data_IF_562910920581
#
_entry.id   IF_562910920581
#
_cell.length_a   1.000
_cell.length_b   1.000
_cell.length_c   1.000
_cell.angle_alpha   90.00
_cell.angle_beta   90.00
_cell.angle_gamma   90.00
#
_symmetry.space_group_name_H-M   'P 1'
#
loop_
_entity.id
_entity.type
_entity.pdbx_description
1 polymer ?
#
# COMPACT_ATOMS: atom_id res chain seq x y z
N UNK A 1 27.05 7.34 -8.40
CA UNK A 1 28.20 7.16 -9.56
C UNK A 1 29.70 7.05 -8.99
N UNK A 2 30.13 5.58 -10.04
CA UNK A 2 31.78 5.53 -9.40
C UNK A 2 32.28 6.69 -10.11
N UNK A 3 33.11 6.75 -8.91
CA UNK A 3 34.21 7.72 -9.21
C UNK A 3 35.33 6.61 -9.72
N UNK A 4 36.52 7.26 -10.40
CA UNK A 4 37.29 6.39 -11.23
C UNK A 4 38.25 5.86 -10.23
N UNK A 5 38.09 5.54 -8.75
CA UNK A 5 39.38 5.16 -8.14
C UNK A 5 38.23 3.96 -7.64
N UNK A 6 38.83 2.92 -8.92
CA UNK A 6 38.78 1.39 -9.04
C UNK A 6 38.42 0.02 -7.24
N UNK A 7 38.78 0.96 -6.80
CA UNK A 7 39.03 0.21 -4.75
C UNK A 7 37.81 0.71 -4.66
N UNK A 8 36.99 1.54 -4.56
CA UNK A 8 35.55 1.94 -3.57
C UNK A 8 34.30 1.97 -4.46
N UNK A 9 33.65 0.67 -4.31
CA UNK A 9 32.27 1.09 -5.55
C UNK A 9 31.08 1.69 -4.18
N UNK A 10 30.19 2.09 -3.94
CA UNK A 10 29.17 2.25 -3.68
C UNK A 10 28.52 0.83 -3.04
N UNK A 11 28.60 1.37 -1.82
CA UNK A 11 27.83 0.13 -1.11
C UNK A 11 26.18 0.61 -0.37
N UNK A 12 25.22 -0.34 -0.38
CA UNK A 12 23.92 -0.52 0.07
C UNK A 12 23.97 -1.63 0.63
N UNK A 13 22.47 -1.27 1.49
CA UNK A 13 21.75 -3.29 2.08
C UNK A 13 20.39 -3.04 1.35
N UNK A 14 19.80 -4.49 0.77
CA UNK A 14 18.57 -4.26 0.40
C UNK A 14 17.82 -3.33 1.19
N UNK A 15 17.60 -3.45 2.26
CA UNK A 15 16.64 -3.08 3.36
C UNK A 15 16.60 -1.64 3.23
N UNK A 16 18.18 -0.68 3.39
CA UNK A 16 18.06 1.10 2.57
C UNK A 16 17.59 0.97 1.74
N UNK A 17 17.54 0.01 0.40
CA UNK A 17 17.39 0.55 -1.09
C UNK A 17 15.67 -0.21 -0.78
N UNK A 18 15.02 -0.35 0.02
CA UNK A 18 13.70 -1.14 0.39
C UNK A 18 13.04 0.07 1.21
N UNK A 19 13.65 1.06 1.68
CA UNK A 19 13.24 2.01 2.72
C UNK A 19 13.34 3.31 1.74
N UNK A 20 14.27 3.29 0.71
CA UNK A 20 14.23 4.54 -0.18
C UNK A 20 13.36 4.03 -1.40
N UNK A 21 13.17 3.00 -2.13
CA UNK A 21 12.17 2.92 -2.83
C UNK A 21 10.61 3.15 -2.41
N UNK A 22 10.49 2.75 -1.65
CA UNK A 22 9.73 2.61 -0.64
C UNK A 22 8.88 4.92 -0.56
N UNK A 23 9.79 4.89 -0.06
CA UNK A 23 9.37 6.34 0.21
C UNK A 23 9.19 6.65 -1.10
N UNK A 24 10.58 6.67 -2.24
CA UNK A 24 10.45 7.26 -3.47
C UNK A 24 9.24 7.13 -3.97
N UNK A 25 8.80 5.77 -4.67
CA UNK A 25 7.44 5.53 -5.08
C UNK A 25 5.83 6.30 -4.48
N UNK A 26 6.30 5.64 -2.82
CA UNK A 26 5.22 6.90 -2.22
C UNK A 26 4.93 8.12 -2.88
N UNK A 27 6.11 9.21 -2.95
CA UNK A 27 6.08 10.56 -2.41
C UNK A 27 6.19 10.96 -4.45
N UNK A 28 6.65 10.00 -5.22
CA UNK A 28 6.67 10.41 -6.50
C UNK A 28 6.42 8.89 -7.28
N UNK A 29 4.83 8.87 -7.43
CA UNK A 29 4.23 7.69 -8.04
C UNK A 29 4.28 7.99 -9.83
N UNK A 30 4.76 9.76 -10.17
CA UNK A 30 4.75 9.57 -11.39
C UNK A 30 5.66 8.85 -12.56
N UNK A 31 6.91 8.10 -11.65
CA UNK A 31 7.95 7.93 -12.16
C UNK A 31 7.97 6.61 -12.90
N UNK A 32 6.39 5.65 -12.57
CA UNK A 32 5.81 4.37 -13.14
C UNK A 32 5.53 4.71 -14.30
N UNK A 33 4.91 5.56 -14.91
CA UNK A 33 4.63 6.04 -16.30
C UNK A 33 5.90 5.63 -17.03
N UNK A 34 6.98 6.08 -16.28
CA UNK A 34 8.21 6.42 -17.36
C UNK A 34 9.01 4.73 -16.99
N UNK A 35 8.60 4.13 -15.91
CA UNK A 35 9.41 2.55 -15.81
C UNK A 35 8.77 1.36 -16.03
N UNK A 36 7.36 1.72 -16.36
CA UNK A 36 6.49 0.73 -16.74
C UNK A 36 6.66 0.22 -18.32
N UNK A 37 7.01 0.97 -19.20
CA UNK A 37 7.52 0.17 -20.10
C UNK A 37 8.39 -0.12 -21.05
N UNK A 38 8.43 -1.78 -21.37
CA UNK A 38 9.52 -2.52 -22.20
C UNK A 38 10.10 -1.70 -23.26
N UNK A 39 9.52 -1.47 -24.07
CA UNK A 39 9.88 -0.66 -25.43
C UNK A 39 9.62 0.74 -25.64
N UNK A 40 9.93 1.98 -26.09
CA UNK A 40 9.78 3.09 -26.11
C UNK A 40 10.30 3.23 -27.30
N UNK A 41 8.89 3.94 -28.51
CA UNK A 41 9.51 5.13 -29.53
C UNK A 41 9.73 6.45 -29.34
N UNK A 42 10.52 7.12 -29.51
CA UNK A 42 10.54 8.46 -29.80
C UNK A 42 10.95 8.84 -31.09
N UNK A 43 10.20 10.09 -31.05
CA UNK A 43 10.23 11.41 -31.98
C UNK A 43 9.94 10.00 -33.62
N UNK A 44 8.86 9.41 -33.06
CA UNK A 44 8.20 8.21 -34.21
C UNK A 44 7.70 9.20 -35.54
N UNK A 45 8.30 8.27 -36.80
CA UNK A 45 7.84 8.81 -38.14
C UNK A 45 8.30 10.19 -38.63
N UNK A 46 9.66 10.46 -38.03
CA UNK A 46 10.63 11.22 -38.51
C UNK A 46 12.14 10.55 -38.62
N UNK A 47 13.10 11.56 -39.44
CA UNK A 47 14.31 11.20 -39.23
C UNK A 47 15.26 10.92 -38.29
N UNK A 48 14.53 11.33 -36.86
CA UNK A 48 15.45 10.96 -35.83
C UNK A 48 14.60 10.08 -34.51
N UNK A 49 13.51 9.47 -35.32
CA UNK A 49 12.92 8.02 -34.71
C UNK A 49 13.85 7.14 -34.36
N UNK A 50 13.90 6.85 -32.37
CA UNK A 50 14.80 5.87 -31.70
C UNK A 50 14.18 5.34 -31.07
N UNK A 51 14.37 4.08 -31.14
CA UNK A 51 13.40 3.09 -30.30
C UNK A 51 14.51 2.51 -28.95
N UNK A 52 14.13 2.74 -27.82
CA UNK A 52 14.68 2.24 -26.72
C UNK A 52 14.19 1.18 -26.39
N UNK A 53 14.81 0.00 -25.79
CA UNK A 53 14.45 -1.08 -24.82
C UNK A 53 15.01 -0.97 -23.72
N UNK A 54 14.00 -1.40 -22.18
CA UNK A 54 14.88 -1.73 -21.06
C UNK A 54 15.26 -3.09 -21.43
N UNK A 55 16.25 -3.23 -19.85
CA UNK A 55 16.73 -4.39 -19.15
C UNK A 55 15.89 -4.54 -18.28
N UNK A 56 14.42 -4.28 -17.69
CA UNK A 56 13.75 -4.59 -17.07
C UNK A 56 12.83 -5.88 -17.97
N UNK A 57 13.27 -7.17 -17.94
CA UNK A 57 12.48 -7.95 -18.51
C UNK A 57 11.43 -8.96 -17.74
N UNK A 58 11.22 -8.10 -16.73
CA UNK A 58 10.09 -8.67 -15.80
C UNK A 58 8.67 -7.57 -16.56
N UNK A 59 8.87 -6.89 -17.31
CA UNK A 59 7.93 -5.79 -17.49
C UNK A 59 6.83 -6.42 -18.18
N UNK A 60 5.88 -5.69 -18.64
CA UNK A 60 4.91 -6.68 -19.38
C UNK A 60 5.21 -6.69 -20.78
N UNK A 61 5.18 -7.55 -21.71
CA UNK A 61 5.68 -7.80 -23.39
C UNK A 61 6.67 -8.11 -23.20
N UNK A 62 7.59 -8.40 -21.98
CA UNK A 62 9.59 -8.75 -21.49
C UNK A 62 9.63 -10.18 -21.53
N UNK A 63 10.43 -10.81 -21.99
CA UNK A 63 11.20 -12.39 -21.92
C UNK A 63 10.30 -12.64 -20.80
N UNK A 64 10.32 -12.37 -19.66
CA UNK A 64 10.12 -12.72 -18.38
C UNK A 64 8.63 -12.40 -17.58
N UNK A 65 8.21 -11.51 -17.96
CA UNK A 65 6.69 -10.35 -18.00
C UNK A 65 6.02 -11.55 -16.52
N UNK A 66 5.80 -10.43 -15.82
CA UNK A 66 5.21 -10.89 -14.89
C UNK A 66 4.10 -9.57 -14.57
N UNK A 67 2.80 -10.29 -13.72
CA UNK A 67 1.77 -9.56 -13.74
C UNK A 67 1.76 -8.40 -12.44
N UNK A 68 1.55 -7.29 -13.36
CA UNK A 68 1.20 -5.91 -12.80
C UNK A 68 3.02 -5.25 -11.88
N UNK A 69 3.94 -5.96 -12.58
CA UNK A 69 5.09 -5.11 -13.04
C UNK A 69 5.16 -3.93 -13.53
N UNK A 70 5.37 -2.76 -12.65
CA UNK A 70 5.70 -1.39 -13.15
C UNK A 70 6.96 -0.69 -12.95
N UNK A 71 7.92 -1.19 -12.70
CA UNK A 71 9.43 -0.62 -13.00
C UNK A 71 10.48 -1.89 -11.94
N UNK A 72 11.50 -1.07 -11.37
CA UNK A 72 11.83 0.29 -11.47
C UNK A 72 12.90 0.15 -11.89
N UNK A 73 14.24 -0.60 -11.74
CA UNK A 73 15.54 -0.45 -11.92
C UNK A 73 16.04 -1.72 -12.30
N UNK A 74 17.31 -1.62 -12.92
CA UNK A 74 18.02 -2.78 -13.29
C UNK A 74 19.50 -2.09 -13.32
N UNK A 75 20.40 -2.99 -12.25
CA UNK A 75 21.82 -2.25 -12.36
C UNK A 75 22.84 -3.21 -12.50
N UNK A 76 24.04 -3.20 -12.95
CA UNK A 76 25.26 -4.32 -13.54
C UNK A 76 26.98 -3.42 -13.13
N UNK A 77 27.31 -3.97 -12.49
CA UNK A 77 28.78 -3.77 -12.60
C UNK A 77 29.69 -4.89 -11.92
N UNK A 78 30.82 -5.22 -12.22
CA UNK A 78 32.27 -5.82 -12.07
C UNK A 78 32.07 -6.33 -10.30
N UNK A 79 31.63 -5.13 -9.99
CA UNK A 79 31.88 -5.27 -8.26
C UNK A 79 30.75 -6.00 -7.39
N UNK A 80 29.58 -5.28 -8.29
CA UNK A 80 28.38 -5.78 -7.62
C UNK A 80 27.07 -6.52 -8.38
N UNK A 81 27.55 -7.13 -9.31
CA UNK A 81 27.34 -8.26 -10.25
C UNK A 81 25.70 -7.61 -10.94
N UNK A 82 24.50 -8.54 -10.81
CA UNK A 82 23.73 -8.24 -11.43
C UNK A 82 22.79 -7.74 -10.74
N UNK A 83 22.11 -6.64 -10.19
CA UNK A 83 20.78 -6.27 -9.27
C UNK A 83 19.56 -5.97 -10.00
N UNK A 84 18.23 -6.02 -9.27
CA UNK A 84 17.45 -5.38 -9.83
C UNK A 84 16.13 -5.03 -8.86
N UNK A 85 15.73 -3.59 -8.86
CA UNK A 85 14.56 -3.48 -7.96
C UNK A 85 13.19 -3.51 -8.62
N UNK A 86 12.70 -4.15 -8.07
CA UNK A 86 10.80 -4.70 -8.77
C UNK A 86 9.69 -3.51 -7.86
N UNK A 87 8.98 -2.91 -8.82
CA UNK A 87 7.70 -2.55 -8.07
C UNK A 87 6.28 -3.52 -8.88
N UNK A 88 5.15 -3.88 -8.06
CA UNK A 88 4.45 -4.70 -8.63
C UNK A 88 3.55 -4.41 -7.79
N UNK A 89 2.52 -3.96 -8.96
CA UNK A 89 1.16 -3.66 -7.68
C UNK A 89 0.13 -4.65 -8.69
N UNK A 90 -0.70 -5.29 -7.81
CA UNK A 90 -2.00 -6.25 -7.85
C UNK A 90 -3.55 -5.59 -6.72
N UNK A 91 -4.18 -5.57 -7.56
CA UNK A 91 -5.39 -4.80 -6.56
C UNK A 91 -4.91 -3.35 -5.70
N UNK A 92 -4.99 -3.48 -4.42
CA UNK A 92 -4.77 -2.92 -3.31
C UNK A 92 -2.60 -2.84 -2.87
N UNK A 93 -2.56 -3.83 -2.87
CA UNK A 93 -1.66 -4.17 -2.85
C UNK A 93 -0.63 -3.60 -3.16
N UNK A 94 0.83 -3.22 -3.25
CA UNK A 94 2.09 -3.17 -3.72
C UNK A 94 3.23 -4.58 -2.95
N UNK A 95 4.29 -4.50 -3.65
CA UNK A 95 5.13 -5.05 -3.77
C UNK A 95 6.44 -4.78 -4.38
N UNK A 96 7.67 -4.08 -3.10
CA UNK A 96 9.05 -3.78 -3.74
C UNK A 96 9.53 -4.91 -3.52
N UNK A 97 10.55 -5.44 -4.37
CA UNK A 97 11.34 -6.50 -4.40
C UNK A 97 12.73 -5.99 -4.66
N UNK A 98 13.83 -6.52 -4.09
CA UNK A 98 15.16 -6.15 -3.75
C UNK A 98 16.02 -6.90 -4.18
N UNK A 99 16.49 -7.58 -5.29
CA UNK A 99 17.43 -8.38 -5.42
C UNK A 99 18.72 -7.68 -5.80
N UNK A 100 19.66 -8.46 -5.05
CA UNK A 100 21.28 -8.04 -5.63
C UNK A 100 22.25 -9.14 -5.44
N UNK A 101 23.29 -8.30 -6.05
CA UNK A 101 24.36 -9.75 -6.49
C UNK A 101 23.98 -10.53 -6.93
N UNK A 102 23.22 -11.11 -8.09
CA UNK A 102 22.81 -12.38 -8.41
C UNK A 102 23.66 -12.53 -9.60
N UNK A 103 24.61 -13.99 -9.28
CA UNK A 103 25.38 -14.11 -10.73
C UNK A 103 26.85 -13.83 -10.13
N UNK A 104 27.55 -13.81 -11.32
CA UNK A 104 28.93 -13.57 -11.35
C UNK A 104 29.21 -12.84 -12.73
N UNK A 105 29.99 -11.18 -12.29
CA UNK A 105 29.84 -10.76 -13.37
C UNK A 105 31.20 -11.21 -14.66
N UNK A 106 31.43 -12.27 -14.74
CA UNK A 106 32.08 -13.15 -15.64
C UNK A 106 30.87 -13.61 -16.43
N UNK A 107 30.04 -14.20 -15.58
CA UNK A 107 28.89 -14.93 -16.25
C UNK A 107 27.50 -14.04 -16.53
N UNK A 108 27.96 -12.95 -17.67
CA UNK A 108 26.87 -12.05 -18.57
C UNK A 108 25.17 -12.75 -18.43
N UNK A 109 24.81 -14.11 -18.10
CA UNK A 109 23.69 -14.82 -17.88
C UNK A 109 23.25 -14.14 -16.76
N UNK A 110 23.91 -13.57 -15.40
CA UNK A 110 23.33 -12.89 -14.46
C UNK A 110 22.29 -11.69 -14.91
N UNK A 111 22.44 -11.17 -15.93
CA UNK A 111 21.27 -10.20 -16.26
C UNK A 111 20.42 -10.48 -16.20
N UNK A 112 20.07 -11.94 -16.77
CA UNK A 112 18.38 -12.45 -17.15
C UNK A 112 18.13 -13.00 -16.05
N UNK A 113 18.68 -13.78 -15.16
CA UNK A 113 18.62 -14.43 -13.96
C UNK A 113 17.92 -13.77 -12.34
N UNK A 114 18.46 -12.66 -12.62
CA UNK A 114 17.55 -11.45 -11.66
C UNK A 114 16.44 -11.52 -11.58
N UNK A 115 15.98 -12.06 -12.80
CA UNK A 115 14.45 -11.43 -13.25
C UNK A 115 13.40 -12.82 -12.43
N UNK A 116 13.74 -13.84 -12.97
CA UNK A 116 13.18 -14.95 -12.38
C UNK A 116 13.23 -15.48 -10.82
N UNK A 117 14.45 -14.81 -10.47
CA UNK A 117 14.54 -14.57 -9.15
C UNK A 117 13.96 -13.48 -8.35
N UNK A 118 13.50 -13.05 -9.06
CA UNK A 118 13.23 -11.69 -8.12
C UNK A 118 11.45 -11.68 -8.51
N UNK A 119 10.92 -12.40 -9.62
CA UNK A 119 9.71 -12.80 -10.08
C UNK A 119 9.15 -13.70 -9.05
N UNK A 120 9.97 -14.80 -8.34
CA UNK A 120 9.39 -16.08 -7.91
C UNK A 120 8.99 -15.72 -6.27
N UNK A 121 10.68 -14.42 -5.61
CA UNK A 121 10.04 -13.73 -4.55
C UNK A 121 8.85 -13.06 -4.22
N UNK A 122 8.57 -12.08 -5.56
CA UNK A 122 7.33 -11.31 -5.85
C UNK A 122 6.21 -12.53 -5.65
N UNK A 123 6.12 -13.12 -6.21
CA UNK A 123 4.73 -14.20 -6.26
C UNK A 123 4.98 -15.29 -4.76
N UNK A 124 6.01 -14.94 -4.42
CA UNK A 124 6.31 -15.99 -2.52
C UNK A 124 5.35 -14.62 -2.05
N UNK A 125 5.72 -13.71 -2.18
CA UNK A 125 4.94 -12.61 -1.11
C UNK A 125 3.66 -12.04 -1.55
N UNK A 126 3.14 -12.32 -2.68
CA UNK A 126 1.67 -12.25 -3.04
C UNK A 126 0.77 -13.60 -2.43
N UNK A 127 1.78 -14.69 -2.91
CA UNK A 127 1.02 -16.32 -2.01
C UNK A 127 1.50 -15.76 -0.60
N UNK A 128 1.93 -15.64 0.79
CA UNK A 128 1.53 -15.61 1.66
C UNK A 128 1.26 -14.48 2.32
N UNK A 129 1.07 -13.12 2.13
CA UNK A 129 0.91 -12.14 2.56
C UNK A 129 -0.16 -11.57 1.64
N UNK A 130 -1.32 -10.33 2.77
CA UNK A 130 -2.16 -9.79 1.78
C UNK A 130 -2.27 -8.37 2.30
N UNK A 131 -3.06 -7.02 1.58
CA UNK A 131 -2.88 -5.99 2.29
C UNK A 131 -4.02 -5.87 2.11
N UNK A 132 -4.77 -5.49 3.49
CA UNK A 132 -6.43 -5.77 3.75
C UNK A 132 -6.76 -4.50 4.50
N UNK A 133 -8.26 -4.16 4.20
CA UNK A 133 -8.94 -3.55 5.26
C UNK A 133 -9.22 -4.03 6.46
N UNK A 134 -8.80 -3.91 7.74
CA UNK A 134 -8.98 -4.33 9.09
C UNK A 134 -10.03 -3.67 9.38
N UNK A 135 -10.49 -2.17 9.49
CA UNK A 135 -11.14 -1.57 10.17
C UNK A 135 -11.97 -0.19 9.13
N UNK A 136 -13.13 -0.36 9.10
CA UNK A 136 -13.47 1.25 8.51
C UNK A 136 -13.21 2.31 8.95
N UNK A 137 -13.20 3.88 9.28
CA UNK A 137 -13.42 4.65 9.23
C UNK A 137 -14.81 4.60 10.58
N UNK A 138 -14.37 5.83 11.40
CA UNK A 138 -15.33 5.78 12.33
C UNK A 138 -15.14 5.45 13.58
N UNK A 139 -16.47 4.62 13.72
CA UNK A 139 -16.33 4.30 15.70
C UNK A 139 -16.19 2.51 15.13
N UNK A 140 -15.08 2.35 16.42
CA UNK A 140 -14.75 0.95 15.68
C UNK A 140 -14.76 -0.08 17.29
N UNK A 141 -14.79 -0.96 17.17
CA UNK A 141 -14.69 -1.79 18.86
C UNK A 141 -13.63 -2.75 18.39
N UNK A 142 -12.55 -1.97 19.12
CA UNK A 142 -11.11 -2.82 19.12
C UNK A 142 -10.44 -3.13 20.59
N UNK A 143 -10.19 -4.34 21.08
CA UNK A 143 -9.76 -5.16 22.15
C UNK A 143 -10.91 -4.36 23.97
N UNK A 144 -12.34 -4.64 22.98
CA UNK A 144 -13.28 -4.57 23.96
C UNK A 144 -13.34 -2.50 24.32
N UNK A 145 -12.53 -2.30 23.59
CA UNK A 145 -12.94 -0.35 23.65
C UNK A 145 -13.48 0.16 22.32
N UNK A 146 -14.03 1.38 22.86
CA UNK A 146 -14.83 1.95 21.32
C UNK A 146 -13.75 3.26 20.79
N UNK A 147 -13.20 3.03 19.54
CA UNK A 147 -12.21 4.00 19.02
C UNK A 147 -12.68 4.68 18.16
N UNK A 148 -12.57 6.48 17.89
CA UNK A 148 -12.92 6.91 16.26
C UNK A 148 -11.79 6.69 15.66
N UNK A 149 -11.88 6.25 14.07
CA UNK A 149 -11.10 6.00 13.33
C UNK A 149 -10.96 7.42 11.85
N UNK A 150 -10.16 7.71 11.71
CA UNK A 150 -10.11 8.50 10.75
C UNK A 150 -10.27 8.83 9.68
N UNK A 151 -9.78 7.43 9.11
CA UNK A 151 -10.13 6.71 7.88
C UNK A 151 -9.78 5.29 8.28
N UNK A 152 -10.10 4.64 7.25
CA UNK A 152 -9.76 3.06 6.95
C UNK A 152 -8.68 3.00 7.37
N UNK A 153 -8.39 1.87 8.35
CA UNK A 153 -7.31 1.33 8.63
C UNK A 153 -7.16 0.09 7.76
N UNK A 154 -5.49 -0.45 7.27
CA UNK A 154 -5.15 -1.17 6.28
C UNK A 154 -4.02 -1.48 6.59
N UNK A 155 -3.94 -3.12 6.54
CA UNK A 155 -2.05 -3.49 7.00
C UNK A 155 -2.23 -4.88 6.25
N UNK A 156 -0.95 -4.95 6.15
CA UNK A 156 -0.13 -6.29 5.43
C UNK A 156 -0.60 -7.13 6.98
N UNK A 157 -0.90 -8.38 6.10
CA UNK A 157 -0.93 -9.63 7.50
C UNK A 157 -0.58 -10.52 6.12
N UNK A 158 -0.28 -11.93 7.21
CA UNK A 158 -0.14 -13.09 6.57
C UNK A 158 -1.24 -13.91 6.60
N UNK A 159 -1.44 -14.41 4.91
CA UNK A 159 -2.48 -14.50 4.21
C UNK A 159 -3.39 -16.16 5.76
N UNK A 160 -4.30 -16.39 5.95
CA UNK A 160 -4.70 -17.49 7.01
C UNK A 160 -4.25 -17.06 8.47
N UNK A 161 -3.68 -16.00 8.84
CA UNK A 161 -3.07 -15.72 10.03
C UNK A 161 -4.50 -14.71 10.70
N UNK A 162 -4.80 -15.08 12.20
CA UNK A 162 -5.50 -13.80 11.93
C UNK A 162 -4.62 -12.60 13.12
N UNK A 163 -5.01 -11.23 12.29
CA UNK A 163 -4.75 -10.55 13.13
C UNK A 163 -4.86 -9.89 14.17
N UNK A 164 -4.49 -9.59 15.36
CA UNK A 164 -4.92 -9.23 16.25
C UNK A 164 -4.85 -7.73 16.77
N UNK A 165 -5.13 -6.93 16.25
CA UNK A 165 -5.41 -5.47 15.96
C UNK A 165 -5.35 -4.77 17.86
N UNK A 166 -4.48 -4.07 17.88
CA UNK A 166 -4.27 -3.47 19.65
C UNK A 166 -4.27 -2.07 19.43
N UNK A 167 -4.75 -1.51 20.29
CA UNK A 167 -4.46 0.01 20.29
C UNK A 167 -3.06 0.57 21.33
N UNK A 168 -2.11 1.17 21.74
CA UNK A 168 -0.95 0.66 22.63
C UNK A 168 -0.81 2.64 22.50
N UNK A 169 -0.99 3.12 23.54
CA UNK A 169 -0.85 5.14 23.85
C UNK A 169 -1.49 5.72 22.80
N UNK A 170 -2.92 5.38 22.13
CA UNK A 170 -3.75 5.86 21.29
C UNK A 170 -2.79 5.31 20.04
N UNK A 171 -2.35 4.28 19.56
CA UNK A 171 -1.85 4.16 18.21
C UNK A 171 -2.69 2.63 18.16
N UNK A 172 -3.24 2.73 17.26
CA UNK A 172 -3.84 1.40 16.82
C UNK A 172 -2.89 0.74 15.70
N UNK A 173 -2.39 -0.63 15.96
CA UNK A 173 -1.42 -1.55 15.33
C UNK A 173 -2.07 -2.94 14.83
N UNK A 174 -1.80 -3.24 13.97
CA UNK A 174 -2.08 -4.72 13.25
C UNK A 174 -2.41 -5.52 14.33
N UNK A 175 -1.19 -5.70 14.79
CA UNK A 175 -0.74 -6.79 16.02
C UNK A 175 -0.54 -8.11 15.29
N UNK A 176 0.26 -7.99 14.48
CA UNK A 176 0.65 -8.95 13.52
C UNK A 176 2.30 -9.06 13.87
N UNK A 177 2.94 -10.23 14.20
CA UNK A 177 4.74 -10.26 14.24
C UNK A 177 5.57 -10.14 12.32
N UNK A 178 5.25 -9.24 11.86
CA UNK A 178 5.57 -8.66 10.72
C UNK A 178 6.60 -7.91 10.72
N UNK A 179 7.75 -8.21 10.51
CA UNK A 179 9.48 -7.55 10.89
C UNK A 179 9.24 -5.85 9.78
N UNK A 180 9.18 -4.77 10.72
CA UNK A 180 9.39 -3.53 9.61
C UNK A 180 10.61 -3.26 9.31
N UNK A 181 10.31 -2.72 8.34
CA UNK A 181 11.66 -1.78 7.92
C UNK A 181 12.23 -0.45 8.43
N UNK A 182 11.49 0.19 8.92
CA UNK A 182 11.77 1.30 9.43
C UNK A 182 10.26 1.66 10.32
N UNK A 183 10.80 2.09 11.75
CA UNK A 183 9.56 2.60 12.47
C UNK A 183 8.47 3.50 11.46
N UNK A 184 8.79 4.28 10.64
CA UNK A 184 8.30 4.97 9.97
C UNK A 184 7.29 5.14 8.47
N UNK A 185 7.84 3.64 8.62
CA UNK A 185 7.03 2.54 7.12
C UNK A 185 6.31 1.48 7.97
N UNK A 186 5.25 1.95 8.99
CA UNK A 186 4.45 0.99 10.14
C UNK A 186 2.79 0.97 9.23
N UNK A 187 2.12 0.10 9.50
CA UNK A 187 0.97 0.02 9.78
C UNK A 187 0.55 0.71 10.29
N UNK A 188 0.51 1.81 11.27
CA UNK A 188 0.05 2.41 12.68
C UNK A 188 -1.09 3.38 11.80
N UNK A 189 -1.87 3.98 13.19
CA UNK A 189 -2.64 4.97 13.10
C UNK A 189 -3.11 5.42 14.19
N UNK A 190 -2.85 6.63 14.40
CA UNK A 190 -3.53 6.89 15.36
C UNK A 190 -4.96 7.06 15.97
N UNK A 191 -5.76 7.20 16.75
CA UNK A 191 -6.79 6.91 16.97
C UNK A 191 -7.25 7.41 18.33
N UNK A 192 -8.83 7.99 18.65
CA UNK A 192 -8.95 8.72 19.76
C UNK A 192 -10.17 7.60 20.52
N UNK A 193 -10.02 7.23 21.76
CA UNK A 193 -11.14 6.13 22.69
C UNK A 193 -12.30 7.23 22.62
N UNK A 194 -13.34 6.80 22.31
CA UNK A 194 -14.47 7.03 22.78
C UNK A 194 -15.39 7.01 23.93
N UNK A 195 -15.71 7.43 24.90
CA UNK A 195 -16.13 6.91 26.31
C UNK A 195 -17.72 6.73 25.26
N UNK A 196 -17.96 5.25 25.94
CA UNK A 196 -19.48 4.58 25.46
C UNK A 196 -20.28 5.30 25.95
N UNK A 197 -20.56 5.92 27.37
CA UNK A 197 -21.03 6.87 28.28
C UNK A 197 -21.76 7.97 27.42
N UNK A 198 -21.09 8.68 26.17
CA UNK A 198 -21.61 9.94 25.56
C UNK A 198 -22.15 9.38 23.95
N UNK A 199 -22.32 7.93 23.52
CA UNK A 199 -22.84 7.25 22.68
C UNK A 199 -24.52 7.01 23.61
N UNK A 200 -24.34 6.68 24.52
CA UNK A 200 -25.94 6.35 25.14
C UNK A 200 -26.60 7.71 25.32
N UNK A 201 -25.67 8.83 25.89
CA UNK A 201 -26.75 10.27 26.42
C UNK A 201 -27.38 10.73 24.55
N UNK A 202 -26.58 10.25 23.66
CA UNK A 202 -27.07 10.51 22.19
C UNK A 202 -27.63 10.11 21.75
N UNK A 203 -27.65 8.51 21.77
CA UNK A 203 -28.93 7.88 21.42
C UNK A 203 -30.15 8.00 21.52
N UNK A 204 -30.31 8.63 23.43
CA UNK A 204 -31.46 9.11 24.30
C UNK A 204 -31.75 10.00 23.89
N UNK A 205 -31.04 11.08 23.38
CA UNK A 205 -31.60 12.11 22.96
C UNK A 205 -31.92 12.77 21.58
N UNK A 206 -31.31 11.76 20.90
CA UNK A 206 -32.35 11.35 19.58
C UNK A 206 -33.82 10.67 19.46
N UNK A 207 -33.61 9.64 20.53
CA UNK A 207 -34.59 8.76 20.29
C UNK A 207 -35.88 9.43 21.46
N UNK A 208 -35.93 11.11 21.93
CA UNK A 208 -36.16 11.66 22.70
C UNK A 208 -37.20 12.71 21.79
N UNK A 209 -36.04 12.98 21.12
CA UNK A 209 -36.63 13.83 19.97
C UNK A 209 -37.35 13.34 18.98
N UNK A 210 -37.19 12.16 18.46
CA UNK A 210 -38.10 11.63 17.43
C UNK A 210 -39.34 11.12 18.17
N UNK A 211 -39.26 10.88 19.68
CA UNK A 211 -40.68 10.32 20.52
C UNK A 211 -41.35 11.75 20.43
N UNK A 212 -40.71 12.81 21.01
CA UNK A 212 -41.87 14.13 20.56
C UNK A 212 -42.17 14.37 19.17
N UNK A 213 -41.16 14.41 18.23
CA UNK A 213 -41.84 14.80 16.91
C UNK A 213 -43.62 13.73 16.43
N UNK A 214 -43.45 12.99 16.92
CA UNK A 214 -44.66 11.91 16.74
C UNK A 214 -45.80 12.19 17.68
N UNK A 215 -45.35 12.75 18.76
CA UNK A 215 -46.59 13.01 19.99
C UNK A 215 -47.13 14.45 19.23
N UNK A 216 -46.30 15.18 18.46
CA UNK A 216 -46.71 16.26 18.41
C UNK A 216 -47.69 16.49 16.93
N UNK A 217 -47.47 15.02 15.75
CA UNK A 217 -48.08 14.85 15.17
C UNK A 217 -49.28 14.11 15.09
N UNK A 218 -49.20 13.24 15.94
CA UNK A 218 -50.81 12.72 16.47
C UNK A 218 -52.10 13.77 17.08
N UNK A 219 -50.95 14.92 18.00
CA UNK A 219 -52.38 16.07 18.50
C UNK A 219 -52.66 17.28 16.75
N UNK A 220 -51.68 17.09 15.90
CA UNK A 220 -52.32 17.94 14.80
C UNK A 220 -53.41 17.09 13.93
N UNK A 221 -53.20 15.67 13.98
CA UNK A 221 -54.37 14.52 13.38
C UNK A 221 -55.38 14.65 13.95
N UNK A 222 -56.09 15.20 14.97
CA UNK A 222 -56.70 14.84 16.15
C UNK A 222 -57.61 16.39 15.84
N UNK A 223 -58.22 17.11 14.77
CA UNK A 223 -58.53 18.56 14.59
C UNK A 223 -60.06 17.84 14.32
N UNK A 224 -61.17 17.43 15.42
CA UNK A 224 -62.53 18.10 14.79
C UNK A 224 -62.86 19.39 15.00
N UNK A 225 -63.16 19.70 13.55
CA UNK A 225 -63.89 20.17 12.90
C UNK A 225 -65.05 21.02 13.69
N UNK A 226 -64.94 21.58 14.87
CA UNK A 226 -66.78 22.40 15.14
C UNK A 226 -66.46 23.57 14.56
N UNK A 227 -68.25 23.05 13.17
CA UNK A 227 -68.44 24.11 12.32
C UNK A 227 -69.62 24.89 13.86
N UNK A 228 -69.68 25.91 13.87
CA UNK A 228 -71.00 26.30 14.90
C UNK A 228 -71.69 26.95 13.38
N UNK A 229 -72.88 26.80 13.40
CA UNK A 229 -73.81 28.05 12.79
C UNK A 229 -74.36 29.29 13.39
N UNK A 230 -74.40 29.58 12.46
CA UNK A 230 -74.98 31.16 12.09
C UNK A 230 -76.78 31.13 11.43
#
# INVERSE_FOLDING_TARGET
PQRYNNYVSNQTTARDLGILVYNFVKNYPDILNYTNQAKVTVKAGTPYEETFETYNYSLPGARYALEGVDGLKTGSSPNGAFNYIATVKRGNQRVIGVIMGVGDWSDQDGEYYRHPFGNALIEKSYADYEYKKLFSKGKQEIDGKTYNLPEDFYATVKKGAKAKPVVENGVLKAGNDLYTLSPKISDEMKVEEVDASVTQSAKEEVTKKENNKTWYSDLLSNRWLIALPI
#
